data_IF_417252214476
#
_entry.id   IF_417252214476
#
_cell.length_a   1.000
_cell.length_b   1.000
_cell.length_c   1.000
_cell.angle_alpha   90.00
_cell.angle_beta   90.00
_cell.angle_gamma   90.00
#
_symmetry.space_group_name_H-M   'P 1'
#
loop_
_entity.id
_entity.type
_entity.pdbx_description
1 polymer ?
#
# COMPACT_ATOMS: atom_id res chain seq x y z
N UNK A 1 -23.37 -9.89 -1.91
CA UNK A 1 -22.36 -9.79 -0.95
C UNK A 1 -22.75 -9.54 0.77
N UNK A 2 -23.07 -10.27 1.76
CA UNK A 2 -23.09 -9.46 2.67
C UNK A 2 -22.34 -8.62 3.48
N UNK A 3 -23.08 -7.54 4.24
CA UNK A 3 -21.76 -6.60 5.01
C UNK A 3 -20.39 -7.70 5.46
N UNK A 4 -20.41 -8.51 6.42
CA UNK A 4 -20.04 -9.15 7.33
C UNK A 4 -18.88 -9.82 5.67
N UNK A 5 -19.43 -10.60 4.98
CA UNK A 5 -18.57 -11.18 3.89
C UNK A 5 -17.98 -9.96 3.21
N UNK A 6 -18.35 -8.84 2.94
CA UNK A 6 -17.49 -7.61 2.44
C UNK A 6 -16.23 -7.40 3.45
N UNK A 7 -16.38 -7.30 4.49
CA UNK A 7 -15.44 -7.07 5.71
C UNK A 7 -14.44 -8.62 5.48
N UNK A 8 -14.58 -9.53 5.53
CA UNK A 8 -13.72 -10.30 5.83
C UNK A 8 -12.99 -10.32 4.30
N UNK A 9 -13.48 -10.02 3.20
CA UNK A 9 -13.01 -9.77 1.85
C UNK A 9 -11.85 -8.67 1.88
N UNK A 10 -12.34 -7.93 2.41
CA UNK A 10 -11.45 -6.41 2.79
C UNK A 10 -9.99 -6.99 3.95
N UNK A 11 -10.63 -7.50 4.83
CA UNK A 11 -9.12 -7.86 5.63
C UNK A 11 -8.24 -9.10 4.64
N UNK A 12 -9.07 -10.01 4.05
CA UNK A 12 -8.41 -10.95 3.29
C UNK A 12 -7.45 -10.00 2.40
N UNK A 13 -7.45 -9.34 1.47
CA UNK A 13 -6.68 -8.31 0.94
C UNK A 13 -5.60 -7.16 1.59
N UNK A 14 -6.23 -6.68 2.61
CA UNK A 14 -4.82 -5.92 3.41
C UNK A 14 -3.84 -6.87 3.66
N UNK A 15 -4.49 -8.60 4.01
CA UNK A 15 -3.57 -9.20 4.87
C UNK A 15 -2.33 -9.97 3.55
N UNK A 16 -3.10 -9.94 2.39
CA UNK A 16 -2.24 -10.35 1.15
C UNK A 16 -1.09 -9.45 0.80
N UNK A 17 -1.59 -7.98 0.91
CA UNK A 17 -0.87 -7.03 0.61
C UNK A 17 0.17 -6.79 1.74
N UNK A 18 -0.16 -6.95 2.76
CA UNK A 18 0.91 -6.92 4.02
C UNK A 18 1.69 -7.79 3.94
N UNK A 19 1.41 -8.33 3.57
CA UNK A 19 1.99 -10.36 3.50
C UNK A 19 3.35 -10.24 2.39
N UNK A 20 2.85 -9.78 1.24
CA UNK A 20 3.43 -9.44 0.35
C UNK A 20 4.71 -8.30 0.70
N UNK A 21 4.70 -7.31 1.28
CA UNK A 21 5.58 -5.95 1.71
C UNK A 21 6.11 -6.69 2.80
N UNK A 22 6.04 -7.48 3.67
CA UNK A 22 6.48 -8.23 4.90
C UNK A 22 7.69 -8.86 4.24
N UNK A 23 7.40 -10.06 3.78
CA UNK A 23 8.17 -10.55 3.04
C UNK A 23 9.39 -9.87 2.19
N UNK A 24 8.98 -9.12 0.90
CA UNK A 24 9.82 -8.41 0.05
C UNK A 24 10.65 -7.57 1.17
N UNK A 25 10.37 -6.78 2.04
CA UNK A 25 10.75 -5.62 2.15
C UNK A 25 12.17 -6.08 3.37
N UNK A 26 12.61 -7.35 3.58
CA UNK A 26 13.68 -7.13 4.16
C UNK A 26 15.18 -7.30 2.70
N UNK A 27 14.83 -8.00 1.84
CA UNK A 27 15.49 -8.46 0.89
C UNK A 27 16.20 -7.11 -0.16
N UNK A 28 15.38 -5.87 0.05
CA UNK A 28 15.84 -4.72 -0.85
C UNK A 28 17.17 -4.59 -0.15
N UNK A 29 18.18 -4.12 -1.22
CA UNK A 29 19.18 -3.69 -1.30
C UNK A 29 19.91 -2.79 -0.12
N UNK A 30 20.64 -2.18 0.55
CA UNK A 30 21.02 -0.86 1.26
C UNK A 30 22.00 -0.18 1.24
N UNK A 31 21.85 1.00 1.33
CA UNK A 31 22.98 2.20 0.56
C UNK A 31 22.13 2.86 -0.98
N UNK A 32 21.46 2.52 -1.22
CA UNK A 32 21.33 3.60 -2.80
C UNK A 32 20.58 4.34 -2.61
N UNK A 33 20.42 5.69 -3.48
CA UNK A 33 19.08 6.50 -3.56
C UNK A 33 17.63 6.32 -4.22
N UNK A 34 18.03 5.11 -5.30
CA UNK A 34 16.69 4.40 -6.06
C UNK A 34 15.98 3.15 -4.56
N UNK A 35 16.79 2.90 -3.89
CA UNK A 35 16.36 1.93 -2.70
C UNK A 35 15.34 2.92 -1.61
N UNK A 36 16.53 4.24 -1.14
CA UNK A 36 15.58 4.84 -0.14
C UNK A 36 14.19 5.34 -0.42
N UNK A 37 13.89 5.66 -1.86
CA UNK A 37 12.38 5.65 -3.05
C UNK A 37 11.95 4.71 -2.49
N UNK A 38 12.21 3.61 -2.85
CA UNK A 38 11.71 2.07 -3.16
C UNK A 38 10.92 1.92 -1.88
N UNK A 39 12.04 2.11 -0.61
CA UNK A 39 11.58 1.59 0.81
C UNK A 39 10.50 3.10 0.79
N UNK A 40 10.61 4.58 0.77
CA UNK A 40 9.62 5.07 0.97
C UNK A 40 8.25 4.82 0.48
N UNK A 41 8.21 4.35 -0.61
CA UNK A 41 6.68 4.14 -1.85
C UNK A 41 6.32 2.48 -0.67
N UNK A 42 7.11 1.93 -0.44
CA UNK A 42 6.37 0.62 0.21
C UNK A 42 5.71 1.17 1.39
N UNK A 43 6.73 2.19 2.51
CA UNK A 43 5.75 3.01 3.90
C UNK A 43 4.53 3.09 3.16
N UNK A 44 4.73 4.14 2.17
CA UNK A 44 3.10 5.03 2.07
C UNK A 44 2.20 3.89 1.58
N UNK A 45 2.66 2.75 0.75
CA UNK A 45 1.58 1.51 0.70
C UNK A 45 0.88 0.92 1.94
N UNK A 46 2.15 0.84 2.90
CA UNK A 46 1.67 0.31 4.24
C UNK A 46 0.80 1.02 4.96
N UNK A 47 1.13 2.33 4.79
CA UNK A 47 -0.07 3.47 5.60
C UNK A 47 -0.95 3.69 5.31
N UNK A 48 -1.46 3.29 3.73
CA UNK A 48 -2.81 2.97 3.54
C UNK A 48 -3.39 2.00 3.49
N UNK A 49 -2.53 0.72 3.95
CA UNK A 49 -3.10 -0.53 4.41
C UNK A 49 -3.60 -0.36 6.28
N UNK A 50 -2.99 0.66 7.07
CA UNK A 50 -3.09 0.52 8.09
C UNK A 50 -4.50 1.13 8.30
N UNK A 51 -4.51 2.25 7.53
CA UNK A 51 -6.17 3.40 7.54
C UNK A 51 -7.25 1.97 6.86
N UNK A 52 -6.87 1.31 5.90
CA UNK A 52 -7.66 0.47 5.67
C UNK A 52 -8.12 -1.06 6.53
N UNK A 53 -7.19 -1.21 7.72
CA UNK A 53 -7.22 -1.96 8.66
C UNK A 53 -8.01 -1.73 9.50
N UNK A 54 -8.22 -0.28 10.16
CA UNK A 54 -8.75 0.43 10.90
C UNK A 54 -9.88 0.58 11.04
N UNK A 55 -10.51 1.10 9.34
CA UNK A 55 -11.98 1.14 8.86
C UNK A 55 -12.74 -0.37 8.60
N UNK A 56 -11.74 -1.18 8.45
CA UNK A 56 -12.53 -2.66 8.53
C UNK A 56 -12.52 -2.94 10.01
N UNK A 57 -11.60 -3.40 10.68
CA UNK A 57 -12.07 -3.46 12.06
C UNK A 57 -13.25 -3.09 12.63
N UNK A 58 -13.27 -1.49 12.74
CA UNK A 58 -14.08 -0.75 13.08
C UNK A 58 -15.91 -1.60 12.23
N UNK A 59 -15.62 -1.60 11.14
CA UNK A 59 -16.97 -2.30 11.12
C UNK A 59 -17.36 -3.81 10.92
N UNK A 60 -16.15 -4.61 11.37
CA UNK A 60 -15.94 -6.34 12.08
C UNK A 60 -16.67 -6.41 13.06
N UNK A 61 -16.22 -4.95 14.16
CA UNK A 61 -16.41 -5.10 16.26
C UNK A 61 -18.12 -4.65 15.79
N UNK A 62 -18.48 -4.67 14.98
CA UNK A 62 -20.07 -4.30 14.82
C UNK A 62 -20.85 -5.68 15.19
N UNK A 63 -20.00 -6.75 14.58
CA UNK A 63 -20.80 -8.49 15.11
C UNK A 63 -20.07 -8.84 16.88
N UNK A 64 -20.87 -8.82 17.67
CA UNK A 64 -20.72 -9.45 18.55
C UNK A 64 -19.89 -10.31 18.89
N UNK A 65 -19.79 -11.41 17.83
CA UNK A 65 -18.65 -12.48 17.98
C UNK A 65 -17.16 -11.74 17.79
N UNK A 66 -17.42 -11.81 16.82
CA UNK A 66 -16.33 -10.69 15.96
C UNK A 66 -15.53 -10.02 17.41
N UNK A 67 -16.63 -9.11 17.62
CA UNK A 67 -15.74 -8.17 19.41
C UNK A 67 -15.40 -9.03 19.85
N UNK A 68 -16.10 -9.90 20.74
CA UNK A 68 -15.70 -10.61 22.27
C UNK A 68 -13.69 -11.02 21.37
N UNK A 69 -13.61 -11.76 20.10
CA UNK A 69 -12.39 -12.15 19.62
C UNK A 69 -11.14 -10.75 19.38
N UNK A 70 -12.09 -9.75 18.94
CA UNK A 70 -11.44 -8.57 18.74
C UNK A 70 -11.00 -8.11 20.11
N UNK A 71 -11.34 -8.15 21.10
CA UNK A 71 -11.15 -7.78 22.56
C UNK A 71 -9.92 -8.38 23.31
N UNK A 72 -10.11 -9.46 22.63
CA UNK A 72 -8.41 -10.73 22.98
C UNK A 72 -7.07 -9.61 22.11
N UNK A 73 -7.52 -9.69 21.27
CA UNK A 73 -6.25 -9.04 20.23
C UNK A 73 -5.60 -7.20 20.43
N UNK A 74 -6.42 -6.85 21.45
CA UNK A 74 -5.80 -5.24 22.07
C UNK A 74 -4.68 -4.99 22.10
N UNK A 75 -3.50 -6.43 22.23
CA UNK A 75 -2.33 -5.86 22.03
C UNK A 75 -1.57 -5.77 20.43
N UNK A 76 -2.42 -6.27 19.63
CA UNK A 76 -2.05 -6.45 17.88
C UNK A 76 -2.84 -4.93 17.69
N UNK A 77 -4.33 -4.52 18.17
CA UNK A 77 -4.47 -3.38 17.30
C UNK A 77 -4.36 -2.50 17.95
N UNK A 78 -4.03 -2.27 18.97
CA UNK A 78 -3.89 -0.85 19.64
C UNK A 78 -2.77 -0.10 19.28
N UNK A 79 -1.27 -0.72 18.78
CA UNK A 79 -0.15 -0.07 18.69
C UNK A 79 -0.86 1.02 16.87
N UNK A 80 -1.55 -0.07 16.50
CA UNK A 80 -2.44 0.73 15.08
C UNK A 80 -3.44 2.05 15.20
N UNK A 81 -3.91 1.72 16.26
CA UNK A 81 -5.32 2.41 16.60
C UNK A 81 -4.64 4.04 17.11
N UNK A 82 -3.42 3.87 17.96
CA UNK A 82 -2.96 5.29 18.72
C UNK A 82 -2.64 5.98 17.75
N UNK A 83 -2.40 5.38 16.30
CA UNK A 83 -1.74 6.28 15.35
C UNK A 83 -2.92 6.40 14.43
N UNK A 84 -4.28 6.42 14.63
CA UNK A 84 -5.59 6.69 13.48
C UNK A 84 -5.29 8.19 12.90
N UNK A 85 -5.15 9.01 13.59
CA UNK A 85 -4.78 10.03 13.37
C UNK A 85 -3.98 10.55 12.33
N UNK A 86 -2.68 10.25 12.43
CA UNK A 86 -1.84 10.48 11.36
C UNK A 86 -1.99 9.44 10.14
N UNK A 87 -2.21 8.67 10.45
CA UNK A 87 -2.56 7.71 9.60
C UNK A 87 -3.61 7.69 8.94
N UNK A 88 -4.71 8.72 9.26
CA UNK A 88 -5.52 9.06 7.98
C UNK A 88 -4.95 10.28 7.40
N UNK A 89 -3.91 11.39 8.37
CA UNK A 89 -3.77 12.36 7.40
C UNK A 89 -2.86 11.94 6.48
N UNK A 90 -1.65 11.04 6.84
CA UNK A 90 -0.97 10.78 5.77
C UNK A 90 -1.24 9.89 4.04
N UNK A 91 -2.28 9.09 4.46
CA UNK A 91 -2.95 8.40 3.88
C UNK A 91 -3.90 9.62 3.17
N UNK A 92 -4.40 10.45 3.63
CA UNK A 92 -4.95 11.91 2.52
C UNK A 92 -3.58 12.53 1.91
N UNK A 93 -2.63 12.62 2.39
CA UNK A 93 -1.57 13.33 1.89
C UNK A 93 -0.85 12.67 0.62
N UNK A 94 -0.41 11.56 0.76
CA UNK A 94 0.01 10.72 -0.27
C UNK A 94 -0.84 10.46 -1.35
N UNK A 95 -2.13 10.40 -1.51
CA UNK A 95 -3.10 10.18 -2.30
C UNK A 95 -3.25 11.84 -3.18
N UNK A 96 -2.72 13.03 -2.11
CA UNK A 96 -3.41 14.11 -2.89
C UNK A 96 -1.54 14.44 -3.84
N UNK A 97 -0.68 13.49 -4.46
CA UNK A 97 0.52 13.77 -4.77
C UNK A 97 0.52 14.67 -5.76
N UNK A 98 -0.36 14.02 -6.70
CA UNK A 98 -0.45 14.81 -7.92
C UNK A 98 -1.94 15.85 -7.78
N UNK A 99 -1.75 16.94 -7.54
CA UNK A 99 -2.40 18.25 -7.30
C UNK A 99 -2.92 19.10 -8.66
N UNK A 100 -4.00 19.17 -9.16
CA UNK A 100 -4.50 19.83 -9.92
C UNK A 100 -5.13 21.22 -9.50
N UNK A 101 -3.91 22.14 -10.10
CA UNK A 101 -4.77 23.29 -9.67
C UNK A 101 -4.83 24.35 -8.60
N UNK A 102 -3.65 25.48 -8.42
CA UNK A 102 -3.74 25.88 -7.25
C UNK A 102 -3.43 25.71 -5.70
N UNK A 103 -3.76 24.31 -5.17
CA UNK A 103 -3.93 23.80 -3.86
C UNK A 103 -2.63 23.97 -3.47
N UNK A 104 -1.64 24.67 -3.01
CA UNK A 104 -0.62 24.46 -1.99
C UNK A 104 -0.96 23.27 -1.09
N UNK A 105 0.27 22.58 -0.57
CA UNK A 105 -0.14 21.91 0.52
C UNK A 105 -0.09 22.13 1.61
N UNK A 106 -1.28 22.32 2.30
CA UNK A 106 -1.82 22.56 3.87
C UNK A 106 -0.17 22.22 4.66
N UNK A 107 0.22 20.81 4.47
CA UNK A 107 1.20 20.35 5.35
C UNK A 107 1.94 19.72 4.28
N UNK A 108 2.90 19.24 4.58
CA UNK A 108 4.15 18.27 4.13
C UNK A 108 3.43 16.84 4.92
N UNK A 109 5.04 15.96 3.89
CA UNK A 109 4.42 14.60 4.63
C UNK A 109 5.13 14.37 6.41
N UNK A 110 6.72 14.95 6.05
CA UNK A 110 7.14 15.21 7.45
C UNK A 110 6.99 16.30 8.72
N UNK A 111 6.08 17.00 8.18
CA UNK A 111 5.57 18.25 9.03
C UNK A 111 4.26 17.02 9.55
N UNK A 112 3.64 16.71 8.77
CA UNK A 112 2.47 15.47 9.78
C UNK A 112 3.44 14.44 10.79
N UNK A 113 4.56 14.03 9.85
CA UNK A 113 5.12 12.98 10.61
C UNK A 113 6.09 13.40 11.95
N UNK A 114 6.29 14.63 12.13
CA UNK A 114 7.00 15.79 13.29
C UNK A 114 5.74 16.23 14.03
N UNK A 115 4.86 16.13 13.59
CA UNK A 115 3.48 16.96 14.82
C UNK A 115 2.90 15.55 15.48
N UNK A 116 2.84 14.79 14.71
CA UNK A 116 2.23 13.62 15.48
C UNK A 116 2.89 12.77 15.71
N UNK A 117 4.61 13.18 16.13
CA UNK A 117 5.07 11.97 16.44
C UNK A 117 4.96 10.63 16.30
N UNK A 118 5.22 10.30 14.42
CA UNK A 118 4.28 8.76 13.72
C UNK A 118 5.64 8.62 13.78
N UNK A 119 5.60 6.98 13.69
CA UNK A 119 6.86 6.05 13.83
C UNK A 119 7.37 5.84 12.48
N UNK A 120 8.39 6.32 12.01
CA UNK A 120 9.10 6.58 10.61
C UNK A 120 10.05 5.24 10.56
N UNK A 121 10.48 4.46 11.60
CA UNK A 121 11.70 3.24 11.78
C UNK A 121 10.77 2.32 11.50
N UNK A 122 12.23 1.88 9.73
CA UNK A 122 11.36 0.57 9.14
C UNK A 122 10.94 -0.56 10.60
N UNK A 123 11.80 -0.87 11.55
CA UNK A 123 11.41 -1.97 12.55
C UNK A 123 9.83 -1.78 12.60
N UNK A 124 9.42 0.26 13.33
CA UNK A 124 8.45 0.49 14.08
C UNK A 124 7.04 -0.01 13.10
N UNK A 125 7.24 0.41 11.57
CA UNK A 125 6.37 -0.04 10.97
C UNK A 125 6.22 -1.38 10.30
N UNK A 126 7.28 -1.94 10.36
CA UNK A 126 6.96 -3.64 10.27
C UNK A 126 6.35 -4.24 11.54
N UNK A 127 6.86 -4.15 12.71
CA UNK A 127 6.20 -4.41 13.79
C UNK A 127 4.79 -3.93 13.68
N UNK A 128 4.20 -3.13 13.61
CA UNK A 128 2.85 -2.38 13.04
C UNK A 128 1.81 -3.43 11.90
N UNK A 129 3.06 -3.73 10.82
CA UNK A 129 2.56 -4.77 10.36
C UNK A 129 2.10 -6.40 10.72
N UNK A 130 3.33 -6.70 11.47
CA UNK A 130 3.15 -8.01 11.77
C UNK A 130 2.08 -8.34 12.99
N UNK A 131 1.48 -6.92 13.67
CA UNK A 131 0.68 -6.81 14.37
C UNK A 131 -0.64 -7.14 13.74
N UNK A 132 -1.19 -6.28 12.57
CA UNK A 132 -1.64 -6.65 12.31
C UNK A 132 -2.01 -8.01 10.86
N UNK A 133 -0.64 -8.81 11.10
CA UNK A 133 -1.09 -10.49 10.36
C UNK A 133 -1.54 -11.29 11.01
N UNK A 134 -0.93 -11.22 12.42
CA UNK A 134 -1.32 -11.52 13.84
C UNK A 134 -2.88 -11.73 13.89
N UNK A 135 -3.67 -10.30 13.85
CA UNK A 135 -4.63 -10.03 14.26
C UNK A 135 -5.66 -11.07 12.65
N UNK A 136 -5.40 -10.97 11.81
CA UNK A 136 -6.04 -11.82 10.83
C UNK A 136 -5.78 -13.22 11.02
N UNK A 137 -4.57 -13.71 11.38
CA UNK A 137 -4.71 -14.78 11.58
C UNK A 137 -5.65 -15.68 12.85
N UNK A 138 -5.74 -14.77 13.28
CA UNK A 138 -6.60 -15.56 14.78
C UNK A 138 -7.97 -15.08 14.20
N UNK A 139 -8.38 -13.79 13.93
CA UNK A 139 -9.62 -13.70 13.10
C UNK A 139 -9.96 -14.88 11.84
N UNK A 140 -8.88 -15.75 10.78
CA UNK A 140 -9.23 -16.26 10.53
C UNK A 140 -9.63 -17.97 11.16
N UNK A 141 -8.97 -18.23 12.09
CA UNK A 141 -9.34 -19.21 12.85
C UNK A 141 -10.12 -19.48 13.83
N UNK A 142 -10.32 -18.34 13.98
CA UNK A 142 -12.01 -17.65 14.64
C UNK A 142 -12.86 -18.52 13.52
N UNK A 143 -13.10 -17.66 12.78
CA UNK A 143 -13.98 -17.60 11.50
C UNK A 143 -13.66 -18.26 10.21
N UNK A 144 -13.55 -19.91 10.47
CA UNK A 144 -12.96 -20.45 8.95
C UNK A 144 -13.72 -20.35 7.84
N UNK A 145 -14.97 -20.89 8.52
CA UNK A 145 -16.19 -21.02 7.07
C UNK A 145 -16.31 -20.18 6.44
N UNK A 146 -16.04 -18.62 7.40
CA UNK A 146 -16.07 -17.30 6.39
C UNK A 146 -15.01 -17.03 5.94
N UNK A 147 -13.96 -17.39 6.53
CA UNK A 147 -12.67 -17.21 5.69
C UNK A 147 -12.38 -18.12 4.51
N UNK A 148 -12.86 -19.27 4.70
CA UNK A 148 -12.62 -20.14 3.51
C UNK A 148 -13.53 -19.91 2.42
N UNK A 149 -15.26 -19.18 2.90
CA UNK A 149 -15.89 -18.74 1.61
C UNK A 149 -15.29 -17.46 0.76
N UNK A 150 -14.46 -16.36 1.57
CA UNK A 150 -14.20 -15.26 1.11
C UNK A 150 -13.25 -15.65 0.67
N UNK A 151 -12.01 -16.68 0.70
CA UNK A 151 -10.99 -16.69 -0.57
C UNK A 151 -11.69 -17.45 -1.19
N UNK A 152 -12.85 -18.09 -1.71
CA UNK A 152 -13.27 -18.86 -2.88
C UNK A 152 -13.60 -18.07 -3.34
N UNK A 153 -14.62 -16.45 -2.96
CA UNK A 153 -14.84 -15.51 -3.99
C UNK A 153 -13.93 -14.84 -4.44
N UNK A 154 -12.61 -14.44 -3.44
CA UNK A 154 -11.87 -13.93 -3.83
C UNK A 154 -11.08 -14.54 -4.90
N UNK A 155 -11.01 -15.73 -4.87
CA UNK A 155 -10.30 -16.54 -6.60
C UNK A 155 -11.45 -16.05 -7.25
N UNK A 156 -12.27 -16.41 -7.35
CA UNK A 156 -13.40 -16.08 -8.64
C UNK A 156 -13.32 -14.68 -9.11
N UNK A 157 -13.50 -13.95 -8.19
CA UNK A 157 -13.17 -12.03 -8.39
C UNK A 157 -12.27 -11.95 -8.94
N UNK A 158 -10.67 -12.61 -9.09
CA UNK A 158 -9.79 -12.55 -9.14
C UNK A 158 -9.67 -13.31 -10.40
N UNK A 159 -9.69 -13.39 -11.89
CA UNK A 159 -9.19 -13.96 -12.91
C UNK A 159 -7.68 -14.22 -12.80
N UNK A 160 -7.61 -14.94 -13.36
CA UNK A 160 -5.86 -15.17 -13.99
C UNK A 160 -5.14 -14.28 -14.53
N UNK A 161 -6.05 -13.29 -14.96
CA UNK A 161 -5.53 -12.48 -15.71
C UNK A 161 -5.54 -11.09 -15.32
N UNK A 162 -5.61 -10.54 -14.51
CA UNK A 162 -4.51 -9.24 -14.66
C UNK A 162 -2.86 -9.74 -15.17
N UNK A 163 -3.41 -9.76 -16.49
CA UNK A 163 -1.95 -9.74 -17.71
C UNK A 163 -1.70 -8.50 -16.92
N UNK A 164 -0.05 -9.19 -16.54
CA UNK A 164 0.81 -8.14 -16.67
C UNK A 164 1.42 -8.21 -17.42
N UNK A 165 0.85 -6.59 -18.11
CA UNK A 165 0.60 -6.51 -19.86
C UNK A 165 2.05 -7.60 -20.50
N UNK A 166 1.67 -7.94 -21.29
CA UNK A 166 2.85 -9.38 -22.11
C UNK A 166 3.84 -8.38 -22.53
N UNK A 167 4.02 -6.51 -22.81
CA UNK A 167 5.29 -6.39 -23.06
C UNK A 167 6.48 -6.72 -22.04
N UNK A 168 7.40 -7.77 -22.64
CA UNK A 168 9.14 -7.70 -21.80
C UNK A 168 9.48 -6.72 -21.96
N UNK A 169 10.03 -6.29 -21.06
CA UNK A 169 10.81 -5.10 -20.85
C UNK A 169 11.92 -4.40 -21.72
N UNK A 170 12.17 -5.64 -22.49
CA UNK A 170 13.15 -5.28 -24.11
C UNK A 170 12.26 -4.76 -24.54
N UNK A 171 11.10 -4.71 -25.04
CA UNK A 171 9.74 -4.24 -26.08
C UNK A 171 9.64 -2.84 -26.13
N UNK A 172 9.09 -2.80 -24.38
CA UNK A 172 9.22 -1.47 -23.56
C UNK A 172 10.61 -0.44 -23.87
N UNK A 173 11.18 -1.09 -23.72
CA UNK A 173 13.11 -0.72 -23.81
C UNK A 173 12.69 -0.11 -25.08
N UNK A 174 12.74 -1.05 -25.84
CA UNK A 174 13.09 -0.48 -27.83
C UNK A 174 11.94 0.77 -28.06
N UNK A 175 10.77 0.73 -27.64
CA UNK A 175 9.77 1.24 -28.20
C UNK A 175 9.77 3.02 -27.15
N UNK A 176 10.70 3.15 -26.36
CA UNK A 176 10.67 4.01 -25.08
C UNK A 176 12.16 4.90 -25.99
N UNK A 177 12.65 3.98 -26.33
CA UNK A 177 14.10 4.63 -27.44
C UNK A 177 13.69 5.10 -29.05
N UNK A 178 13.05 4.39 -29.24
CA UNK A 178 11.96 5.23 -30.50
C UNK A 178 11.29 6.03 -30.74
N UNK A 179 10.84 6.29 -29.84
CA UNK A 179 10.08 7.78 -28.85
C UNK A 179 11.24 8.94 -28.54
N UNK A 180 11.89 8.40 -27.98
CA UNK A 180 12.90 9.33 -27.22
C UNK A 180 13.55 9.78 -28.49
N UNK A 181 13.96 9.10 -29.60
CA UNK A 181 15.05 9.59 -30.66
C UNK A 181 13.74 10.90 -31.43
N UNK A 182 12.77 10.49 -31.87
CA UNK A 182 11.55 11.05 -32.35
C UNK A 182 11.41 12.80 -31.88
N UNK A 183 11.81 12.55 -30.18
CA UNK A 183 11.62 13.79 -29.35
C UNK A 183 12.81 14.56 -29.82
N UNK A 184 13.86 13.72 -29.37
CA UNK A 184 15.15 14.50 -29.70
C UNK A 184 14.77 15.18 -30.86
N UNK A 185 14.38 14.62 -32.48
CA UNK A 185 14.34 14.54 -33.27
C UNK A 185 13.76 16.24 -33.71
N UNK A 186 12.67 16.13 -33.36
CA UNK A 186 11.28 16.96 -33.09
C UNK A 186 11.65 18.24 -32.51
N UNK A 187 12.55 18.13 -31.09
CA UNK A 187 13.03 19.15 -30.49
C UNK A 187 14.28 19.98 -31.18
N UNK A 188 15.12 19.09 -32.17
CA UNK A 188 15.88 19.97 -32.68
C UNK A 188 15.41 20.43 -34.23
N UNK A 189 14.54 20.14 -34.49
CA UNK A 189 14.00 21.15 -35.71
C UNK A 189 13.35 22.04 -35.40
N UNK A 190 13.05 21.94 -34.27
CA UNK A 190 12.05 23.48 -33.25
C UNK A 190 13.65 24.10 -33.01
N UNK A 191 14.70 23.91 -32.80
CA UNK A 191 16.00 24.64 -32.40
C UNK A 191 15.91 24.75 -30.51
N UNK A 192 15.08 23.42 -30.43
CA UNK A 192 14.99 23.77 -28.82
C UNK A 192 16.13 22.83 -28.11
N UNK A 193 16.38 22.47 -26.70
CA UNK A 193 17.23 22.02 -26.35
C UNK A 193 16.97 20.13 -26.16
N UNK A 194 17.83 19.77 -26.96
CA UNK A 194 17.95 18.11 -26.73
C UNK A 194 18.77 17.96 -25.71
N UNK A 195 18.06 16.08 -25.29
CA UNK A 195 18.62 15.57 -24.55
C UNK A 195 19.78 14.77 -25.17
N UNK A 196 20.69 14.14 -24.73
CA UNK A 196 21.58 12.91 -25.07
C UNK A 196 20.45 11.92 -24.66
N UNK A 197 20.27 11.30 -25.21
CA UNK A 197 19.71 9.51 -24.85
C UNK A 197 19.38 9.19 -23.66
N UNK A 198 18.71 8.57 -23.42
CA UNK A 198 17.81 7.70 -21.93
C UNK A 198 18.93 6.27 -22.16
N UNK A 199 20.03 5.86 -21.63
CA UNK A 199 20.43 4.64 -21.48
C UNK A 199 19.31 4.52 -20.54
N UNK A 200 18.73 3.66 -21.18
CA UNK A 200 17.65 2.54 -20.43
C UNK A 200 18.38 1.22 -20.42
#
# INVERSE_FOLDING_TARGET
MSKRESNFLRLLLIRIKLRVMYDQFPKLPIGTSSERLFRAVIRENMIVQFYNFIKVRNDLIKDPKIKVVDESLKQCWEPIIKFQEPITQLRHQYIAHIQEGDRRFKRTVNEIIDECQFPTRFGEILFMVGCILIYCDVIRGNFETEWKNTVKKHDVMNPKFLTYGTLRIDDVSMKLKQISDEVATNLRQNKLRSFTSINI
#
